data_IF_746303687350
#
_entry.id   IF_746303687350
#
_cell.length_a   1.000
_cell.length_b   1.000
_cell.length_c   1.000
_cell.angle_alpha   90.00
_cell.angle_beta   90.00
_cell.angle_gamma   90.00
#
_symmetry.space_group_name_H-M   'P 1'
#
loop_
_entity.id
_entity.type
_entity.pdbx_description
1 polymer ?
#
# COMPACT_ATOMS: atom_id res chain seq x y z
N UNK A 1 -19.33 -2.45 -1.44
CA UNK A 1 -19.04 -1.45 -1.99
C UNK A 1 -18.00 -1.51 -2.57
N UNK A 2 -17.23 -2.07 -3.43
CA UNK A 2 -15.57 -1.81 -3.30
C UNK A 2 -15.46 -1.64 -4.56
N UNK A 3 -16.19 -1.19 -5.88
CA UNK A 3 -15.69 -0.81 -7.24
C UNK A 3 -14.64 0.31 -6.74
N UNK A 4 -14.87 1.64 -6.09
CA UNK A 4 -14.22 2.47 -6.15
C UNK A 4 -12.63 2.38 -5.24
N UNK A 5 -13.10 1.83 -4.51
CA UNK A 5 -11.65 1.47 -3.89
C UNK A 5 -10.80 0.74 -4.56
N UNK A 6 -10.85 -0.36 -5.32
CA UNK A 6 -10.00 -1.09 -6.26
C UNK A 6 -9.42 -0.03 -7.71
N UNK A 7 -10.73 0.92 -8.00
CA UNK A 7 -9.66 1.85 -8.65
C UNK A 7 -9.04 2.79 -8.60
N UNK A 8 -9.17 3.51 -7.39
CA UNK A 8 -7.95 4.34 -6.45
C UNK A 8 -6.67 3.68 -6.28
N UNK A 9 -6.73 2.32 -5.80
CA UNK A 9 -5.52 1.20 -4.94
C UNK A 9 -4.54 0.61 -6.29
N UNK A 10 -5.07 0.64 -7.74
CA UNK A 10 -4.83 -0.08 -8.65
C UNK A 10 -3.28 0.07 -8.96
N UNK A 11 -3.13 1.13 -8.82
CA UNK A 11 -1.24 1.74 -8.85
C UNK A 11 -0.73 1.11 -8.28
N UNK A 12 -0.92 1.36 -6.67
CA UNK A 12 -0.25 0.19 -5.69
C UNK A 12 -0.42 -0.60 -5.36
N UNK A 13 -1.56 -1.41 -5.83
CA UNK A 13 -1.52 -2.77 -5.94
C UNK A 13 -1.07 -3.62 -7.25
N UNK A 14 -0.72 -3.26 -8.61
CA UNK A 14 -0.23 -3.64 -9.30
C UNK A 14 0.93 -3.31 -10.20
N UNK A 15 1.45 -1.86 -9.26
CA UNK A 15 2.52 -1.22 -10.08
C UNK A 15 3.63 -1.39 -8.78
N UNK A 16 3.37 -1.40 -8.05
CA UNK A 16 4.24 -1.03 -6.55
C UNK A 16 4.32 0.43 -6.52
N UNK A 17 3.55 1.49 -6.93
CA UNK A 17 3.84 3.15 -7.42
C UNK A 17 3.74 3.79 -5.41
N UNK A 18 4.55 3.91 -5.20
CA UNK A 18 4.55 4.55 -3.56
C UNK A 18 4.45 6.17 -4.52
N UNK A 19 5.11 6.61 -3.19
CA UNK A 19 5.77 8.51 -3.21
C UNK A 19 7.62 8.50 -2.54
N UNK A 20 8.03 9.54 -3.08
CA UNK A 20 9.00 9.49 -2.71
C UNK A 20 9.00 11.36 -1.60
N UNK A 21 9.20 11.48 -0.98
CA UNK A 21 9.33 12.99 -0.20
C UNK A 21 10.65 13.67 -0.91
N UNK A 22 10.08 15.40 -1.09
CA UNK A 22 10.92 16.12 -1.41
C UNK A 22 12.06 16.29 -0.54
N UNK A 23 10.88 16.24 0.75
CA UNK A 23 11.96 17.40 1.98
C UNK A 23 13.39 16.21 2.69
N UNK A 24 12.54 15.20 2.68
CA UNK A 24 13.70 13.86 3.82
C UNK A 24 13.89 12.98 3.02
N UNK A 25 13.66 12.67 1.34
CA UNK A 25 14.05 11.66 0.95
C UNK A 25 13.34 9.97 0.76
N UNK A 26 12.51 10.55 1.96
CA UNK A 26 11.95 8.86 2.44
C UNK A 26 10.97 8.21 1.56
N UNK A 27 11.26 7.00 1.27
CA UNK A 27 10.03 6.26 0.60
C UNK A 27 8.77 5.94 0.68
N UNK A 28 7.51 6.26 0.84
CA UNK A 28 6.42 6.14 0.90
C UNK A 28 5.69 5.28 0.36
N UNK A 29 5.19 3.85 1.56
CA UNK A 29 4.27 3.10 0.52
C UNK A 29 3.48 2.77 2.32
N UNK A 30 1.98 3.02 1.79
CA UNK A 30 0.91 2.80 0.78
C UNK A 30 1.06 5.16 0.35
N UNK A 31 0.89 5.12 -0.94
CA UNK A 31 0.38 6.55 -1.77
C UNK A 31 -0.17 7.38 -0.36
N UNK A 32 0.59 7.93 0.12
CA UNK A 32 -0.19 9.26 1.28
C UNK A 32 -0.07 10.46 0.85
N UNK A 33 -0.68 11.82 0.88
CA UNK A 33 -0.33 12.95 0.72
C UNK A 33 0.54 13.76 1.63
N UNK A 34 0.67 13.07 2.53
CA UNK A 34 1.85 13.71 3.93
C UNK A 34 2.85 12.43 4.41
N UNK A 35 4.12 13.20 3.90
CA UNK A 35 4.94 12.17 4.73
C UNK A 35 4.82 11.95 6.06
N UNK A 36 4.96 10.49 6.49
CA UNK A 36 4.89 9.86 7.72
C UNK A 36 6.46 10.50 8.40
N UNK A 37 7.30 10.57 8.14
CA UNK A 37 8.77 11.02 8.89
C UNK A 37 9.09 12.04 9.34
N UNK A 38 8.53 13.27 7.80
CA UNK A 38 8.49 14.79 8.40
C UNK A 38 7.73 15.50 8.26
N UNK A 39 6.35 15.04 7.95
CA UNK A 39 5.51 16.04 7.83
C UNK A 39 5.01 16.63 6.62
N UNK A 40 6.12 16.76 5.68
CA UNK A 40 5.95 17.41 4.64
C UNK A 40 4.83 16.82 3.57
N UNK A 41 4.80 17.95 2.77
CA UNK A 41 3.79 17.44 1.12
C UNK A 41 4.04 16.56 0.15
N UNK A 42 3.47 15.10 0.00
CA UNK A 42 4.40 14.37 -0.54
C UNK A 42 3.07 13.89 -1.92
N UNK A 43 3.52 14.73 -2.95
CA UNK A 43 2.47 14.66 -4.44
C UNK A 43 3.51 13.85 -5.64
N UNK A 44 4.68 13.49 -5.53
CA UNK A 44 5.02 12.76 -6.25
C UNK A 44 5.56 11.81 -6.61
N UNK A 45 5.09 10.86 -7.71
CA UNK A 45 5.10 9.32 -7.55
C UNK A 45 6.12 8.64 -7.74
N UNK A 46 6.33 7.56 -7.23
CA UNK A 46 7.74 6.83 -7.41
C UNK A 46 7.40 5.30 -7.85
N UNK A 47 8.56 4.69 -8.20
CA UNK A 47 8.61 3.68 -8.63
C UNK A 47 9.33 2.86 -7.73
N UNK A 48 8.49 2.06 -6.56
CA UNK A 48 9.45 1.42 -5.34
C UNK A 48 9.92 0.14 -6.10
N UNK A 49 11.61 -0.45 -5.54
CA UNK A 49 11.85 -1.76 -5.52
C UNK A 49 10.73 -2.90 -5.81
N UNK A 50 10.54 -3.59 -6.41
CA UNK A 50 10.25 -4.94 -6.37
C UNK A 50 10.59 -6.30 -6.17
N UNK A 51 11.81 -6.03 -5.17
CA UNK A 51 12.82 -6.89 -4.61
C UNK A 51 12.69 -6.11 -3.00
N UNK A 52 12.34 -7.54 -1.94
CA UNK A 52 12.53 -7.07 -0.74
C UNK A 52 13.10 -8.77 -0.20
N UNK A 53 12.90 -8.63 1.01
CA UNK A 53 13.31 -9.53 2.13
C UNK A 53 12.81 -9.67 3.14
N UNK A 54 12.02 -11.12 3.58
CA UNK A 54 11.45 -11.50 4.73
C UNK A 54 11.44 -10.32 5.57
N UNK A 55 10.72 -9.76 6.53
CA UNK A 55 10.62 -9.42 7.91
C UNK A 55 10.66 -10.10 8.39
N UNK A 56 9.18 -10.50 8.67
CA UNK A 56 8.75 -11.92 9.31
C UNK A 56 7.38 -12.37 8.88
N UNK A 57 7.38 -13.72 9.28
CA UNK A 57 6.02 -14.32 8.35
C UNK A 57 5.13 -15.17 9.27
N UNK A 58 4.13 -15.57 9.63
CA UNK A 58 3.38 -16.65 9.91
C UNK A 58 2.45 -17.16 9.50
N UNK A 59 1.69 -18.71 10.06
CA UNK A 59 1.25 -19.54 9.48
C UNK A 59 -0.27 -19.22 9.87
N UNK A 60 -0.93 -19.19 9.31
CA UNK A 60 -2.83 -19.27 9.24
C UNK A 60 -3.25 -20.53 9.07
N UNK A 61 -3.05 -21.24 10.32
CA UNK A 61 -3.79 -22.71 10.68
C UNK A 61 -5.20 -22.77 9.95
N UNK A 62 -6.00 -21.46 10.04
CA UNK A 62 -7.55 -21.27 10.11
C UNK A 62 -8.08 -19.85 9.42
N UNK A 63 -8.80 -19.98 8.47
CA UNK A 63 -8.91 -18.75 7.81
C UNK A 63 -10.69 -18.85 8.25
N UNK A 64 -11.07 -17.24 7.84
CA UNK A 64 -12.56 -16.92 7.96
C UNK A 64 -13.14 -17.86 6.64
N UNK A 65 -13.88 -18.84 6.98
CA UNK A 65 -15.14 -18.80 6.07
C UNK A 65 -15.58 -17.82 5.87
N UNK A 66 -15.70 -17.05 4.40
CA UNK A 66 -16.67 -16.00 3.98
C UNK A 66 -18.04 -17.20 3.76
N UNK A 67 -19.00 -17.15 4.91
CA UNK A 67 -19.84 -18.13 4.72
C UNK A 67 -21.07 -16.66 4.03
N UNK A 68 -21.62 -17.57 3.03
CA UNK A 68 -22.63 -16.14 1.90
C UNK A 68 -23.78 -16.14 3.11
N UNK A 69 -23.99 -15.05 3.37
CA UNK A 69 -25.27 -14.99 4.07
C UNK A 69 -26.45 -15.33 2.78
N UNK A 70 -26.89 -16.37 3.17
CA UNK A 70 -28.25 -16.76 2.60
C UNK A 70 -29.33 -15.80 2.81
N UNK A 71 -29.65 -14.71 1.89
CA UNK A 71 -30.92 -14.38 2.42
C UNK A 71 -31.92 -14.24 1.03
#
# INVERSE_FOLDING_TARGET
>A
MEIPRHWRLKLERYRLIGRQCPHCQAKIFPRRGVCTDCGGETTINEHLSEKGQIYSFTVMHEASAVTPTSQ
#
